data_IF_091033111419
#
_entry.id   IF_091033111419
#
_cell.length_a   1.000
_cell.length_b   1.000
_cell.length_c   1.000
_cell.angle_alpha   90.00
_cell.angle_beta   90.00
_cell.angle_gamma   90.00
#
_symmetry.space_group_name_H-M   'P 1'
#
loop_
_entity.id
_entity.type
_entity.pdbx_description
1 polymer ?
#
# COMPACT_ATOMS: atom_id res chain seq x y z
N UNK A 1 -6.47 8.35 -17.14
CA UNK A 1 -5.73 8.02 -15.72
C UNK A 1 -6.15 9.15 -14.96
N UNK A 2 -6.42 8.94 -13.73
CA UNK A 2 -6.58 10.62 -12.78
C UNK A 2 -5.61 9.90 -11.30
N UNK A 3 -4.62 11.22 -10.93
CA UNK A 3 -4.07 11.09 -9.80
C UNK A 3 -4.74 12.17 -8.55
N UNK A 4 -5.32 11.80 -7.31
CA UNK A 4 -5.57 12.49 -6.78
C UNK A 4 -4.74 12.57 -5.61
N UNK A 5 -3.80 13.78 -5.12
CA UNK A 5 -3.68 13.66 -3.77
C UNK A 5 -4.10 14.98 -2.54
N UNK A 6 -4.68 14.65 -1.83
CA UNK A 6 -5.90 15.54 -0.78
C UNK A 6 -4.66 16.24 -0.13
N UNK A 7 -4.05 17.24 0.07
CA UNK A 7 -3.65 18.78 0.66
C UNK A 7 -2.92 19.84 -0.25
N UNK A 8 -3.24 21.08 0.07
CA UNK A 8 -3.07 22.38 -0.64
C UNK A 8 -1.57 22.50 -0.09
N UNK A 9 -0.91 22.78 -1.49
CA UNK A 9 -0.18 23.96 -1.26
C UNK A 9 1.37 23.22 -2.43
N UNK A 10 1.23 23.78 -3.55
CA UNK A 10 2.52 24.20 -4.57
C UNK A 10 3.22 23.21 -4.88
N UNK A 11 3.46 22.03 -5.86
CA UNK A 11 4.23 22.50 -7.26
C UNK A 11 4.39 21.20 -7.94
N UNK A 12 3.18 21.62 -9.06
CA UNK A 12 3.03 20.34 -10.22
C UNK A 12 4.32 20.90 -11.63
N UNK A 13 4.27 19.49 -11.99
CA UNK A 13 5.21 18.96 -13.23
C UNK A 13 4.35 18.14 -14.08
N UNK A 14 3.99 17.91 -15.31
CA UNK A 14 3.59 17.21 -16.06
C UNK A 14 4.17 17.70 -17.69
N UNK A 15 4.62 16.53 -18.38
CA UNK A 15 5.23 16.71 -20.09
C UNK A 15 3.89 16.34 -20.64
N UNK A 16 3.41 16.83 -21.84
CA UNK A 16 2.86 15.85 -22.54
C UNK A 16 3.86 15.99 -24.25
N UNK A 17 3.33 14.71 -24.84
CA UNK A 17 4.49 14.08 -25.92
C UNK A 17 3.67 14.70 -27.16
N UNK A 18 4.74 15.18 -28.33
CA UNK A 18 4.87 14.91 -29.49
C UNK A 18 6.28 15.01 -29.94
N UNK A 19 7.23 14.12 -30.62
CA UNK A 19 8.21 14.06 -31.06
C UNK A 19 9.58 13.28 -30.65
N UNK A 20 10.67 12.84 -31.10
CA UNK A 20 11.55 12.02 -30.78
C UNK A 20 12.21 12.23 -29.80
N UNK A 21 12.32 11.51 -28.66
CA UNK A 21 13.06 11.60 -27.36
C UNK A 21 14.02 12.30 -27.32
N UNK A 22 14.33 13.70 -26.73
CA UNK A 22 15.52 13.89 -26.38
C UNK A 22 15.81 14.00 -24.86
N UNK A 23 16.52 13.75 -24.12
CA UNK A 23 16.79 13.71 -22.39
C UNK A 23 16.32 15.31 -21.94
N UNK A 24 16.27 15.38 -21.04
CA UNK A 24 15.48 16.82 -20.30
C UNK A 24 16.79 17.01 -19.83
N UNK A 25 17.32 18.60 -19.84
CA UNK A 25 18.21 19.22 -19.32
C UNK A 25 17.29 20.28 -17.96
N UNK A 26 17.90 19.96 -16.80
CA UNK A 26 17.10 20.51 -15.77
C UNK A 26 16.65 21.85 -15.57
N UNK A 27 15.61 22.03 -15.17
CA UNK A 27 14.85 23.35 -15.29
C UNK A 27 13.37 23.35 -15.87
N UNK A 28 12.85 22.78 -17.09
CA UNK A 28 11.71 22.83 -17.96
C UNK A 28 10.04 22.31 -17.25
N UNK A 29 9.66 23.39 -17.12
CA UNK A 29 8.10 23.21 -16.24
C UNK A 29 7.73 22.55 -17.44
N UNK A 30 6.30 22.08 -17.54
CA UNK A 30 5.83 20.61 -18.76
C UNK A 30 4.19 21.25 -18.83
N UNK A 31 4.10 21.12 -20.28
CA UNK A 31 2.97 21.46 -20.79
C UNK A 31 1.24 20.40 -20.76
N UNK A 32 0.32 21.65 -19.99
CA UNK A 32 -0.80 21.71 -19.23
C UNK A 32 -1.79 21.13 -20.08
N UNK A 33 -1.85 21.35 -21.53
CA UNK A 33 -2.97 21.78 -22.71
C UNK A 33 -4.03 20.23 -23.14
N UNK A 34 -3.03 19.30 -22.70
CA UNK A 34 -4.31 18.18 -23.17
C UNK A 34 -5.17 17.11 -22.14
N UNK A 35 -5.58 17.58 -21.24
CA UNK A 35 -6.33 16.79 -20.15
C UNK A 35 -7.63 17.42 -20.23
N UNK A 36 -8.58 16.54 -21.26
CA UNK A 36 -9.94 17.30 -21.21
C UNK A 36 -10.60 18.06 -20.07
N UNK A 37 -11.13 19.25 -19.98
CA UNK A 37 -11.31 20.31 -19.26
C UNK A 37 -11.99 19.65 -18.35
N UNK A 38 -13.41 18.78 -18.92
CA UNK A 38 -14.72 18.17 -17.35
C UNK A 38 -13.38 17.19 -16.98
N UNK A 39 -12.40 16.90 -16.86
CA UNK A 39 -11.85 16.04 -16.35
C UNK A 39 -11.07 16.74 -14.81
N UNK A 40 -10.38 17.88 -14.56
CA UNK A 40 -9.48 18.22 -13.89
C UNK A 40 -10.12 17.95 -12.29
N UNK A 41 -9.30 17.79 -11.31
CA UNK A 41 -9.82 17.96 -10.34
C UNK A 41 -9.11 19.62 -9.61
N UNK A 42 -10.01 20.09 -9.07
CA UNK A 42 -10.01 21.26 -8.38
C UNK A 42 -9.92 21.57 -6.72
N UNK A 43 -8.48 22.05 -6.52
CA UNK A 43 -8.63 22.08 -4.92
C UNK A 43 -9.50 22.42 -4.14
N UNK A 44 -10.25 22.22 -3.28
CA UNK A 44 -11.58 22.41 -2.75
C UNK A 44 -12.77 21.74 -3.24
N UNK A 45 -12.87 21.83 -4.54
CA UNK A 45 -13.98 20.81 -4.99
C UNK A 45 -14.33 19.79 -4.91
N UNK A 46 -15.65 18.87 -4.99
CA UNK A 46 -15.66 17.31 -4.42
C UNK A 46 -14.69 17.07 -5.70
N UNK A 47 -14.56 15.59 -5.91
CA UNK A 47 -13.18 14.74 -6.75
C UNK A 47 -14.62 14.59 -7.73
N UNK A 48 -14.39 14.55 -8.75
CA UNK A 48 -15.14 13.82 -10.32
C UNK A 48 -15.47 12.39 -10.29
N UNK A 49 -16.81 11.85 -10.15
CA UNK A 49 -16.75 10.58 -9.87
C UNK A 49 -16.29 9.63 -10.97
N UNK A 50 -15.57 8.32 -10.69
CA UNK A 50 -14.89 7.78 -11.53
C UNK A 50 -16.14 7.43 -12.87
N UNK A 51 -15.42 6.93 -14.19
CA UNK A 51 -15.81 6.60 -15.60
C UNK A 51 -15.32 5.33 -15.69
N UNK A 52 -16.02 4.32 -16.35
CA UNK A 52 -15.98 3.23 -17.11
C UNK A 52 -14.70 3.21 -17.94
N UNK A 53 -13.77 2.57 -17.39
CA UNK A 53 -12.66 2.62 -18.49
C UNK A 53 -11.17 3.40 -18.05
N UNK A 54 -11.77 4.57 -16.72
CA UNK A 54 -10.95 5.12 -15.95
C UNK A 54 -10.11 4.02 -15.18
N UNK A 55 -8.94 4.41 -14.95
CA UNK A 55 -7.69 3.76 -13.73
C UNK A 55 -7.98 4.85 -12.89
N UNK A 56 -8.24 5.16 -11.65
CA UNK A 56 -8.37 5.87 -10.50
C UNK A 56 -7.32 5.41 -9.31
N UNK A 57 -6.19 6.15 -8.90
CA UNK A 57 -5.37 5.66 -8.24
C UNK A 57 -5.73 7.32 -6.81
N UNK A 58 -5.77 7.07 -5.88
CA UNK A 58 -6.56 7.66 -4.47
C UNK A 58 -5.18 7.26 -3.79
N UNK A 59 -4.26 7.93 -3.47
CA UNK A 59 -3.92 8.07 -2.01
C UNK A 59 -4.62 9.29 -0.75
N UNK A 60 -4.86 8.42 0.16
CA UNK A 60 -5.69 8.85 1.26
C UNK A 60 -4.81 9.03 2.18
N UNK A 61 -4.49 10.63 2.57
CA UNK A 61 -4.06 10.96 3.74
C UNK A 61 -4.52 10.34 4.85
N UNK A 62 -4.45 9.67 5.60
CA UNK A 62 -4.34 9.53 7.02
C UNK A 62 -3.73 10.51 8.13
N UNK A 63 -2.65 10.91 7.65
CA UNK A 63 -1.77 11.86 8.14
C UNK A 63 -0.82 10.86 9.30
N UNK A 64 -1.13 9.60 9.08
CA UNK A 64 -0.52 8.39 9.64
C UNK A 64 0.25 7.39 9.43
N UNK A 65 0.29 7.44 7.90
CA UNK A 65 1.35 6.17 7.34
C UNK A 65 0.49 5.72 5.90
N UNK A 66 0.69 4.56 5.29
CA UNK A 66 -0.03 4.42 3.98
C UNK A 66 -1.36 4.09 4.04
N UNK A 67 -1.53 4.49 2.64
CA UNK A 67 -2.96 3.97 2.35
C UNK A 67 -3.25 4.29 0.86
N UNK A 68 -3.37 3.46 -0.13
CA UNK A 68 -3.71 3.94 -1.51
C UNK A 68 -5.22 2.89 -1.87
N UNK A 69 -6.11 3.37 -2.50
CA UNK A 69 -7.05 3.36 -2.86
C UNK A 69 -7.66 3.15 -4.46
N UNK A 70 -7.80 1.90 -5.32
CA UNK A 70 -8.00 1.81 -6.48
C UNK A 70 -9.01 1.51 -6.90
N UNK A 71 -9.73 2.21 -8.18
CA UNK A 71 -11.00 1.17 -8.85
C UNK A 71 -10.14 1.45 -10.59
N UNK A 72 -9.83 0.04 -10.68
CA UNK A 72 -10.03 -0.53 -11.68
C UNK A 72 -10.64 -0.24 -12.98
N UNK A 73 -10.37 -0.33 -14.64
CA UNK A 73 -10.85 0.12 -15.63
C UNK A 73 -12.48 -0.16 -15.83
N UNK A 74 -12.87 -1.53 -15.13
CA UNK A 74 -13.88 -2.03 -15.16
C UNK A 74 -15.00 -1.68 -14.07
N UNK A 75 -14.44 -1.10 -13.04
CA UNK A 75 -14.78 -0.79 -11.71
C UNK A 75 -14.71 -1.79 -10.29
N UNK A 76 -13.77 -3.10 -10.88
CA UNK A 76 -13.38 -3.57 -9.51
C UNK A 76 -12.09 -2.67 -8.48
N UNK A 77 -12.58 -2.95 -7.44
CA UNK A 77 -11.60 -2.04 -6.09
C UNK A 77 -11.09 -2.69 -5.45
N UNK A 78 -9.50 -2.03 -5.07
CA UNK A 78 -8.50 -2.67 -4.38
C UNK A 78 -7.81 -1.48 -3.45
N UNK A 79 -8.29 -1.94 -2.22
CA UNK A 79 -7.26 -1.06 -1.47
C UNK A 79 -5.95 -1.95 -0.68
N UNK A 80 -5.36 -1.05 -0.72
CA UNK A 80 -3.68 -1.33 -0.29
C UNK A 80 -3.41 -0.56 1.19
N UNK A 81 -2.98 -1.20 2.07
CA UNK A 81 -3.17 -0.84 3.71
C UNK A 81 -3.75 0.28 3.40
N UNK A 82 -4.44 0.41 5.11
CA UNK A 82 -5.19 1.58 5.72
C UNK A 82 -4.65 1.69 7.13
N UNK A 83 -3.46 2.48 6.85
CA UNK A 83 -3.07 3.43 8.08
C UNK A 83 -3.89 3.92 8.93
N UNK A 84 -3.46 3.94 10.12
CA UNK A 84 -4.14 4.66 11.44
C UNK A 84 -3.34 4.63 12.91
N UNK A 85 -3.40 5.99 13.21
CA UNK A 85 -2.85 5.60 14.66
C UNK A 85 -3.53 6.76 15.23
N UNK A 86 -4.38 6.69 16.24
CA UNK A 86 -4.90 7.66 17.38
C UNK A 86 -3.73 8.49 17.80
N UNK A 87 -2.35 8.35 17.87
CA UNK A 87 -1.54 9.49 18.60
C UNK A 87 -1.61 10.54 18.78
N UNK A 88 -1.76 11.79 19.52
CA UNK A 88 -2.42 12.96 20.08
C UNK A 88 -1.15 13.96 18.72
N UNK A 89 -2.15 15.05 18.55
CA UNK A 89 -1.30 15.98 17.51
C UNK A 89 -0.32 16.89 18.69
N UNK A 90 0.66 17.28 18.32
CA UNK A 90 1.94 18.10 18.79
C UNK A 90 0.82 19.43 18.55
N UNK A 91 2.01 20.46 19.19
CA UNK A 91 1.30 22.14 18.81
C UNK A 91 2.06 22.23 17.18
N UNK A 92 0.98 22.82 17.20
CA UNK A 92 1.12 23.76 15.38
C UNK A 92 2.54 24.40 14.84
N UNK A 93 2.91 25.01 16.04
CA UNK A 93 4.48 25.44 15.09
C UNK A 93 5.63 24.46 15.78
N UNK A 94 5.11 23.60 16.10
CA UNK A 94 6.45 22.25 16.05
C UNK A 94 6.87 21.96 14.73
N UNK A 95 8.21 21.53 14.77
CA UNK A 95 8.60 21.02 13.22
C UNK A 95 9.04 19.32 14.01
N UNK A 96 8.57 18.65 14.26
CA UNK A 96 8.34 17.62 14.66
C UNK A 96 6.96 16.42 14.26
N UNK A 97 7.13 15.44 13.76
CA UNK A 97 5.97 14.42 12.93
C UNK A 97 4.81 14.87 13.72
N UNK A 98 4.45 15.34 14.95
CA UNK A 98 3.57 15.42 16.03
C UNK A 98 2.64 16.77 15.36
N UNK A 99 4.13 17.39 15.49
CA UNK A 99 3.12 19.01 14.64
C UNK A 99 3.30 19.16 13.40
N UNK A 100 3.85 18.47 12.68
CA UNK A 100 3.27 18.35 10.94
C UNK A 100 2.29 18.03 10.72
N UNK A 101 1.79 16.61 12.11
CA UNK A 101 0.44 16.32 11.57
C UNK A 101 -0.83 16.95 11.81
N UNK A 102 -0.14 17.78 13.18
CA UNK A 102 -1.22 18.75 13.98
C UNK A 102 -1.59 19.88 13.02
N UNK A 103 -1.09 19.90 11.57
CA UNK A 103 -1.47 20.70 10.76
C UNK A 103 -2.80 20.53 9.15
N UNK A 104 -2.48 18.73 9.52
CA UNK A 104 -2.87 18.18 7.65
C UNK A 104 -3.33 16.67 8.14
N UNK A 105 -3.39 16.69 9.65
CA UNK A 105 -4.52 15.56 9.78
C UNK A 105 -6.28 15.85 9.67
N UNK A 106 -6.60 15.15 8.94
CA UNK A 106 -7.88 15.61 7.96
C UNK A 106 -9.05 14.79 9.22
N UNK A 107 -8.62 14.43 10.28
CA UNK A 107 -9.32 13.69 11.31
C UNK A 107 -9.33 14.72 12.49
N UNK A 108 -8.18 15.53 12.53
CA UNK A 108 -8.46 16.64 13.36
C UNK A 108 -9.63 17.38 13.79
N UNK A 109 -10.35 17.65 14.78
CA UNK A 109 -11.55 17.70 15.48
C UNK A 109 -13.12 17.07 14.51
N UNK A 110 -12.57 16.02 13.48
CA UNK A 110 -13.80 15.34 13.17
C UNK A 110 -14.54 14.55 13.76
N UNK A 111 -13.56 13.88 15.13
CA UNK A 111 -14.15 12.41 15.71
C UNK A 111 -13.60 11.18 15.11
N UNK A 112 -13.41 11.42 13.91
CA UNK A 112 -13.27 10.10 13.35
C UNK A 112 -12.26 9.03 13.28
N UNK A 113 -12.29 7.71 13.83
CA UNK A 113 -10.96 7.18 13.78
C UNK A 113 -10.54 6.76 12.06
N UNK A 114 -9.42 6.37 12.36
CA UNK A 114 -8.86 5.94 11.01
C UNK A 114 -9.45 4.87 10.07
N UNK A 115 -9.78 4.14 10.53
CA UNK A 115 -10.84 3.16 9.94
C UNK A 115 -11.74 3.32 9.47
N UNK A 116 -12.83 4.17 9.90
CA UNK A 116 -13.74 4.94 9.90
C UNK A 116 -13.59 5.78 8.51
N UNK A 117 -13.20 6.87 8.82
CA UNK A 117 -12.51 7.69 7.71
C UNK A 117 -11.93 7.21 6.43
N UNK A 118 -11.34 6.13 6.44
CA UNK A 118 -11.27 5.53 5.28
C UNK A 118 -12.24 4.60 4.83
N UNK A 119 -12.94 4.40 5.58
CA UNK A 119 -14.23 3.15 5.14
C UNK A 119 -15.06 4.46 4.72
N UNK A 120 -15.14 5.65 4.93
CA UNK A 120 -16.63 6.79 4.60
C UNK A 120 -16.05 7.30 2.95
N UNK A 121 -14.85 7.23 3.19
CA UNK A 121 -13.52 8.12 1.92
C UNK A 121 -14.78 6.95 1.04
N UNK A 122 -13.62 5.36 1.30
CA UNK A 122 -14.32 4.49 0.01
C UNK A 122 -15.54 3.97 -0.55
N UNK A 123 -16.81 4.59 0.83
CA UNK A 123 -18.18 4.28 0.55
C UNK A 123 -18.71 4.96 -0.83
N UNK A 124 -17.90 6.30 -0.71
CA UNK A 124 -18.09 7.61 -1.36
C UNK A 124 -17.67 7.22 -2.87
N UNK A 125 -16.38 6.68 -3.05
CA UNK A 125 -16.16 6.00 -4.80
C UNK A 125 -16.53 5.04 -4.75
N UNK A 126 -17.35 3.88 -3.82
CA UNK A 126 -18.28 2.72 -4.37
C UNK A 126 -19.61 3.09 -5.04
N UNK A 127 -20.15 4.85 -4.50
CA UNK A 127 -20.87 4.63 -5.51
C UNK A 127 -21.13 5.22 -6.62
N UNK A 128 -19.84 5.42 -7.14
CA UNK A 128 -19.50 5.71 -8.40
C UNK A 128 -19.41 4.62 -9.28
N UNK A 129 -18.85 3.36 -8.92
CA UNK A 129 -19.04 2.01 -9.33
C UNK A 129 -20.38 1.13 -9.24
N UNK A 130 -21.11 1.69 -8.40
CA UNK A 130 -22.37 0.76 -7.85
C UNK A 130 -21.30 -0.28 -6.71
N UNK A 131 -20.37 -0.57 -6.69
CA UNK A 131 -19.97 -1.52 -5.65
C UNK A 131 -20.32 -1.27 -4.16
N UNK A 132 -20.98 -2.54 -3.75
CA UNK A 132 -21.02 -2.29 -2.00
C UNK A 132 -20.00 -3.30 -1.41
N UNK A 133 -18.76 -3.65 -1.76
CA UNK A 133 -17.59 -4.52 -1.06
C UNK A 133 -16.56 -4.40 -1.62
N UNK A 134 -15.25 -4.25 -1.26
CA UNK A 134 -13.71 -4.04 -1.17
C UNK A 134 -13.70 -5.79 -2.38
N UNK A 135 -12.78 -5.36 -3.40
CA UNK A 135 -13.05 -6.48 -3.96
C UNK A 135 -11.75 -7.45 -4.12
N UNK A 136 -10.60 -6.23 -3.47
CA UNK A 136 -8.96 -6.48 -3.13
C UNK A 136 -8.49 -5.83 -1.59
N UNK A 137 -7.81 -6.38 -0.73
CA UNK A 137 -7.35 -5.52 -0.01
C UNK A 137 -6.22 -6.15 0.50
N UNK A 138 -5.21 -5.52 0.38
CA UNK A 138 -3.55 -6.07 0.26
C UNK A 138 -2.93 -5.44 1.37
N UNK A 139 -2.66 -5.83 2.28
CA UNK A 139 -1.62 -5.24 3.64
C UNK A 139 -0.71 -6.07 3.10
N UNK A 140 0.49 -4.88 2.95
CA UNK A 140 1.93 -5.14 2.30
C UNK A 140 3.40 -5.43 3.28
N UNK A 141 3.04 -5.09 4.56
CA UNK A 141 3.95 -5.77 5.39
C UNK A 141 3.09 -5.41 6.90
N UNK A 142 3.63 -5.83 8.04
CA UNK A 142 3.24 -5.63 9.35
C UNK A 142 4.02 -4.51 10.14
N UNK A 143 4.28 -3.75 9.63
CA UNK A 143 4.70 -2.16 10.16
C UNK A 143 3.44 -1.52 10.49
N UNK A 144 2.35 -0.82 11.82
CA UNK A 144 1.56 -0.56 12.29
C UNK A 144 1.40 0.64 11.74
N UNK A 145 1.94 1.88 10.52
CA UNK A 145 1.88 2.63 9.68
C UNK A 145 1.53 2.51 7.98
N UNK A 146 0.70 0.71 8.39
CA UNK A 146 0.64 0.18 7.21
C UNK A 146 -1.08 -0.08 7.30
N UNK A 147 -1.30 -0.95 8.37
CA UNK A 147 -2.47 -1.70 8.68
C UNK A 147 -3.28 -0.98 10.50
N UNK A 148 -2.35 -0.18 11.05
CA UNK A 148 -2.99 0.51 11.97
C UNK A 148 -1.91 0.28 13.63
N UNK A 149 -1.68 1.23 14.39
CA UNK A 149 -0.55 0.99 15.31
C UNK A 149 -0.65 0.76 16.80
N UNK A 150 -2.10 0.60 17.16
CA UNK A 150 -2.41 1.16 18.57
C UNK A 150 -2.98 -0.41 18.54
N UNK A 151 -3.03 -0.58 19.86
CA UNK A 151 -4.16 -2.10 20.59
C UNK A 151 -5.31 -0.88 21.41
N UNK A 152 -5.21 -0.19 21.75
CA UNK A 152 -5.59 1.00 22.56
C UNK A 152 -6.85 1.46 21.78
N UNK A 153 -7.71 0.63 21.28
CA UNK A 153 -9.17 1.20 20.41
C UNK A 153 -10.59 0.16 21.16
N UNK A 154 -11.34 1.32 20.59
CA UNK A 154 -12.53 0.15 21.00
C UNK A 154 -12.95 -1.08 20.56
N UNK A 155 -12.94 -1.76 21.28
CA UNK A 155 -13.20 -3.26 20.91
C UNK A 155 -14.30 -3.48 19.77
N UNK A 156 -14.32 -4.15 18.58
CA UNK A 156 -14.96 -4.75 17.51
C UNK A 156 -16.41 -4.67 17.66
N UNK A 157 -17.22 -4.11 17.24
CA UNK A 157 -19.00 -4.36 17.65
C UNK A 157 -18.98 -5.71 17.32
N UNK A 158 -18.54 -6.38 15.92
CA UNK A 158 -18.42 -7.68 15.46
C UNK A 158 -18.11 -8.81 16.36
N UNK A 159 -16.86 -8.46 16.88
CA UNK A 159 -16.35 -9.91 17.86
C UNK A 159 -15.34 -9.32 19.32
N UNK A 160 -15.98 -9.79 20.05
CA UNK A 160 -14.92 -9.16 21.13
C UNK A 160 -13.69 -9.85 21.30
N UNK A 161 -13.02 -9.90 20.16
CA UNK A 161 -11.46 -11.45 20.24
C UNK A 161 -10.76 -10.38 19.13
N UNK A 162 -11.21 -8.88 19.00
CA UNK A 162 -10.26 -8.00 18.47
C UNK A 162 -10.58 -6.63 18.47
N UNK A 163 -9.65 -5.34 18.65
CA UNK A 163 -9.46 -4.11 18.51
C UNK A 163 -9.88 -3.60 17.20
N UNK A 164 -10.74 -2.34 16.54
CA UNK A 164 -11.31 -1.58 16.06
C UNK A 164 -9.52 -0.69 15.52
N UNK A 165 -8.82 -1.12 15.29
CA UNK A 165 -7.08 -1.08 14.66
C UNK A 165 -7.26 -0.52 13.13
N UNK A 166 -7.70 0.30 12.64
CA UNK A 166 -7.84 0.55 11.41
C UNK A 166 -7.88 -0.33 10.83
N UNK A 167 -7.23 -1.30 9.63
CA UNK A 167 -7.84 -2.25 8.81
C UNK A 167 -8.63 -3.27 9.47
N UNK A 168 -8.57 -3.64 10.49
CA UNK A 168 -9.30 -4.34 10.88
C UNK A 168 -10.61 -4.11 11.74
N UNK A 169 -11.10 -2.08 11.69
CA UNK A 169 -12.41 -1.56 11.30
C UNK A 169 -12.47 -1.32 9.61
N UNK A 170 -12.29 -1.33 9.06
CA UNK A 170 -12.41 -1.43 7.86
C UNK A 170 -12.96 -2.33 7.05
N UNK A 171 -12.03 -3.38 7.74
CA UNK A 171 -13.11 -4.84 7.86
C UNK A 171 -14.41 -5.43 7.74
N UNK A 172 -14.45 -4.01 9.46
CA UNK A 172 -15.90 -4.17 10.28
C UNK A 172 -17.12 -3.48 9.22
N UNK A 173 -16.32 -2.74 8.87
CA UNK A 173 -17.31 -1.73 8.23
C UNK A 173 -17.53 -1.79 6.68
N UNK A 174 -16.59 -2.67 5.73
CA UNK A 174 -16.54 -2.91 4.58
C UNK A 174 -16.37 -4.56 3.90
N UNK A 175 -17.06 -5.04 3.58
CA UNK A 175 -17.05 -6.03 3.31
C UNK A 175 -16.44 -6.45 2.13
N UNK A 176 -15.12 -7.69 2.34
CA UNK A 176 -14.27 -7.12 1.27
C UNK A 176 -13.74 -9.15 0.55
N UNK A 177 -13.62 -9.14 -0.74
CA UNK A 177 -13.39 -10.00 -1.42
C UNK A 177 -12.05 -11.20 -0.75
N UNK A 178 -11.08 -10.87 -1.35
CA UNK A 178 -10.23 -11.51 -1.36
C UNK A 178 -9.03 -10.47 -0.55
N UNK A 179 -8.73 -10.67 0.64
CA UNK A 179 -7.42 -10.02 1.52
C UNK A 179 -6.20 -10.68 1.13
N UNK A 180 -4.98 -10.14 0.70
CA UNK A 180 -3.68 -10.43 0.56
C UNK A 180 -3.05 -10.08 1.15
N UNK A 181 -1.89 -10.64 1.99
CA UNK A 181 -0.82 -10.41 3.13
C UNK A 181 0.27 -11.38 2.41
N UNK A 182 1.87 -10.96 3.21
CA UNK A 182 3.07 -11.52 3.44
C UNK A 182 2.92 -12.70 4.19
N UNK A 183 1.95 -12.76 5.11
CA UNK A 183 2.33 -13.70 6.44
C UNK A 183 1.11 -15.27 6.67
N UNK A 184 0.05 -14.99 5.63
CA UNK A 184 -1.27 -15.91 5.59
C UNK A 184 -0.19 -17.72 5.22
N UNK A 185 -1.13 -18.43 6.05
CA UNK A 185 -1.46 -18.28 7.41
C UNK A 185 -0.89 -18.36 8.88
N UNK A 186 0.12 -18.42 8.44
CA UNK A 186 1.16 -18.93 9.77
C UNK A 186 1.64 -17.80 10.72
N UNK A 187 1.64 -16.49 9.68
CA UNK A 187 2.84 -15.44 10.09
C UNK A 187 3.79 -15.74 11.36
N UNK A 188 4.83 -16.62 10.52
CA UNK A 188 5.64 -17.22 11.37
C UNK A 188 6.96 -16.32 10.54
N UNK A 189 7.25 -16.03 9.59
CA UNK A 189 8.31 -15.61 9.16
C UNK A 189 8.73 -13.81 9.60
N UNK A 190 10.21 -13.64 9.29
CA UNK A 190 11.14 -14.39 9.65
C UNK A 190 11.08 -15.19 11.22
N UNK A 191 10.23 -14.48 11.82
CA UNK A 191 9.98 -15.36 13.08
C UNK A 191 8.35 -15.29 13.73
N UNK A 192 8.02 -15.95 14.70
CA UNK A 192 6.67 -15.81 15.19
C UNK A 192 5.78 -14.22 15.40
N UNK A 193 5.54 -13.92 14.52
CA UNK A 193 5.18 -12.21 14.25
C UNK A 193 4.28 -11.77 15.38
N UNK A 194 3.48 -13.04 15.88
CA UNK A 194 2.66 -13.04 17.36
C UNK A 194 2.93 -13.01 18.15
N UNK A 195 4.19 -13.15 18.55
CA UNK A 195 4.45 -13.51 19.84
C UNK A 195 6.20 -12.91 20.25
N UNK A 196 7.19 -12.77 18.93
CA UNK A 196 8.34 -12.08 18.94
C UNK A 196 9.00 -10.77 18.17
N UNK A 197 7.90 -10.43 17.68
CA UNK A 197 8.38 -9.34 16.69
C UNK A 197 7.70 -8.19 17.92
N UNK A 198 8.56 -6.97 17.59
CA UNK A 198 8.56 -5.84 18.79
C UNK A 198 7.29 -5.28 18.71
N UNK A 199 6.45 -5.20 17.56
CA UNK A 199 4.65 -4.95 17.64
C UNK A 199 3.71 -6.57 17.57
N UNK A 200 4.65 -7.10 18.68
CA UNK A 200 3.84 -8.91 18.43
C UNK A 200 1.95 -8.52 19.17
N UNK A 201 1.59 -7.73 19.84
CA UNK A 201 0.12 -7.35 19.82
C UNK A 201 -0.97 -6.97 19.25
N UNK A 202 0.06 -5.33 18.22
CA UNK A 202 -0.51 -5.06 16.93
C UNK A 202 -0.57 -6.32 16.03
N UNK A 203 -0.10 -7.01 15.62
CA UNK A 203 0.40 -8.14 14.73
C UNK A 203 -0.71 -9.33 15.16
N UNK A 204 -0.98 -9.61 16.35
CA UNK A 204 -1.82 -10.73 16.75
C UNK A 204 -3.15 -9.96 16.90
N UNK A 205 -3.72 -8.40 16.86
CA UNK A 205 -5.21 -8.60 16.62
C UNK A 205 -4.86 -7.81 15.35
N UNK A 206 -4.84 -7.78 14.27
CA UNK A 206 -4.79 -7.96 12.82
C UNK A 206 -5.18 -9.38 12.60
N UNK A 207 -4.27 -10.14 13.12
CA UNK A 207 -4.57 -11.63 12.49
C UNK A 207 -5.65 -12.19 13.15
N UNK A 208 -6.17 -11.77 14.16
CA UNK A 208 -7.40 -12.45 15.15
C UNK A 208 -8.90 -11.90 14.55
N UNK A 209 -8.60 -10.49 13.80
CA UNK A 209 -9.61 -9.74 12.95
C UNK A 209 -10.00 -10.94 11.57
N UNK A 210 -8.48 -10.96 10.69
CA UNK A 210 -8.29 -11.48 9.67
C UNK A 210 -9.25 -12.46 10.17
N UNK A 211 -8.81 -13.59 10.85
CA UNK A 211 -9.74 -15.30 10.83
C UNK A 211 -10.52 -15.17 11.32
N UNK A 212 -11.41 -14.19 11.89
CA UNK A 212 -12.65 -13.77 12.50
C UNK A 212 -13.23 -13.48 11.16
N UNK A 213 -13.34 -12.68 10.37
CA UNK A 213 -13.71 -12.49 8.92
C UNK A 213 -13.65 -13.72 8.28
N UNK A 214 -12.59 -14.22 8.30
CA UNK A 214 -12.64 -15.62 7.48
C UNK A 214 -13.47 -16.61 7.60
N UNK A 215 -14.30 -16.51 8.90
CA UNK A 215 -14.79 -17.41 9.78
C UNK A 215 -16.32 -16.92 9.20
N UNK A 216 -16.52 -15.68 9.20
CA UNK A 216 -17.86 -15.41 9.87
C UNK A 216 -18.46 -14.60 8.34
N UNK A 217 -17.77 -13.56 7.62
CA UNK A 217 -18.30 -12.99 6.83
C UNK A 217 -17.49 -13.66 5.06
N UNK A 218 -17.34 -14.56 5.21
CA UNK A 218 -16.98 -15.08 3.54
C UNK A 218 -15.61 -14.10 3.06
N UNK A 219 -14.88 -13.49 3.43
CA UNK A 219 -13.59 -13.11 3.45
C UNK A 219 -12.58 -14.25 3.00
N UNK A 220 -11.91 -13.88 1.78
CA UNK A 220 -11.12 -15.23 1.35
C UNK A 220 -9.49 -14.46 1.86
N UNK A 221 -8.32 -15.07 2.03
CA UNK A 221 -7.18 -14.67 2.51
C UNK A 221 -6.24 -15.70 1.74
N UNK A 222 -5.05 -15.10 0.85
CA UNK A 222 -4.08 -15.72 0.01
C UNK A 222 -3.10 -15.29 0.55
N UNK A 223 -1.70 -15.88 0.72
CA UNK A 223 -0.64 -15.57 0.70
C UNK A 223 -0.20 -14.73 -0.27
N UNK A 224 0.34 -13.36 -0.40
CA UNK A 224 0.51 -13.39 -1.90
C UNK A 224 2.30 -13.45 -1.97
N UNK A 225 2.07 -13.92 -3.70
CA UNK A 225 2.96 -14.85 -4.17
C UNK A 225 3.65 -13.69 -5.09
N UNK A 226 5.47 -13.84 -4.77
CA UNK A 226 5.95 -13.12 -6.03
C UNK A 226 5.55 -13.92 -7.10
N UNK A 227 5.65 -12.84 -8.40
CA UNK A 227 5.66 -13.55 -9.93
C UNK A 227 4.11 -14.06 -10.59
N UNK A 228 3.07 -14.15 -9.06
CA UNK A 228 1.88 -14.19 -9.77
C UNK A 228 1.38 -13.00 -10.49
N UNK A 229 0.58 -13.33 -11.43
CA UNK A 229 -0.37 -12.37 -12.20
C UNK A 229 -1.76 -12.52 -12.04
N UNK A 230 -2.32 -13.47 -11.46
CA UNK A 230 -3.42 -14.34 -11.14
C UNK A 230 -4.32 -13.83 -10.26
N UNK A 231 -3.54 -13.40 -8.77
CA UNK A 231 -4.08 -12.75 -7.73
C UNK A 231 -4.94 -11.80 -7.66
N UNK A 232 -4.59 -10.97 -8.37
CA UNK A 232 -5.08 -9.35 -8.97
C UNK A 232 -5.91 -9.28 -9.82
N UNK A 233 -6.69 -9.26 -10.41
CA UNK A 233 -7.48 -9.44 -11.81
C UNK A 233 -8.84 -8.44 -11.71
N UNK A 234 -9.47 -8.04 -13.16
CA UNK A 234 -10.59 -7.69 -13.33
C UNK A 234 -11.89 -8.39 -12.68
N UNK A 235 -12.36 -8.27 -11.91
CA UNK A 235 -13.60 -9.15 -11.92
C UNK A 235 -15.00 -8.98 -12.45
N UNK A 236 -15.03 -8.07 -13.01
CA UNK A 236 -16.28 -7.61 -14.31
C UNK A 236 -16.22 -7.76 -15.38
N UNK A 237 -15.87 -6.74 -15.91
CA UNK A 237 -15.88 -6.23 -17.71
C UNK A 237 -14.56 -6.95 -18.39
N UNK A 238 -13.79 -7.80 -17.49
CA UNK A 238 -12.59 -8.10 -17.93
C UNK A 238 -11.69 -7.70 -19.44
N UNK A 239 -12.77 -8.38 -20.30
CA UNK A 239 -12.47 -8.70 -21.84
C UNK A 239 -12.57 -7.03 -22.29
N UNK A 240 -12.91 -6.23 -21.71
CA UNK A 240 -12.88 -4.69 -22.47
C UNK A 240 -11.57 -4.39 -22.00
N UNK A 241 -10.84 -4.80 -21.50
CA UNK A 241 -9.41 -4.04 -20.84
C UNK A 241 -8.24 -4.91 -21.06
N UNK A 242 -7.88 -5.79 -22.00
CA UNK A 242 -7.11 -6.60 -22.43
C UNK A 242 -5.57 -6.14 -21.99
N UNK A 243 -5.42 -4.91 -22.13
CA UNK A 243 -3.88 -4.07 -21.30
C UNK A 243 -3.80 -3.91 -19.80
N UNK A 244 -4.76 -4.53 -19.01
CA UNK A 244 -5.07 -4.09 -17.80
C UNK A 244 -4.08 -5.57 -16.85
N UNK A 245 -3.34 -5.28 -16.38
CA UNK A 245 -2.77 -6.40 -15.31
C UNK A 245 -1.80 -5.92 -14.26
N UNK A 246 -1.81 -6.61 -13.17
CA UNK A 246 -1.19 -6.81 -11.89
C UNK A 246 -0.12 -7.54 -11.63
N UNK A 247 0.99 -7.10 -11.86
CA UNK A 247 2.46 -7.74 -11.48
C UNK A 247 2.74 -8.27 -10.35
N UNK A 248 3.18 -8.86 -9.34
CA UNK A 248 3.13 -8.89 -7.90
C UNK A 248 4.95 -9.56 -8.48
N UNK A 249 5.75 -8.43 -7.83
CA UNK A 249 7.25 -8.41 -8.14
C UNK A 249 7.57 -9.40 -7.36
N UNK A 250 7.61 -9.06 -5.63
CA UNK A 250 8.21 -9.14 -4.96
C UNK A 250 7.14 -9.51 -3.54
N UNK A 251 7.55 -10.48 -2.30
CA UNK A 251 7.48 -10.73 -1.17
C UNK A 251 8.43 -11.67 -0.37
N UNK A 252 8.78 -11.12 1.05
CA UNK A 252 9.61 -11.66 2.04
C UNK A 252 11.05 -12.42 1.19
N UNK A 253 11.54 -11.12 0.39
CA UNK A 253 12.47 -11.71 -0.67
C UNK A 253 12.47 -12.54 -1.50
N UNK A 254 11.60 -13.39 -1.88
CA UNK A 254 11.30 -13.42 -3.37
C UNK A 254 11.31 -12.87 -4.06
N UNK A 255 12.02 -12.47 -5.34
CA UNK A 255 11.87 -11.38 -6.36
C UNK A 255 11.74 -12.28 -7.48
N UNK A 256 10.29 -11.60 -8.09
CA UNK A 256 10.30 -12.39 -9.53
C UNK A 256 11.35 -11.95 -10.67
N UNK A 257 11.69 -13.02 -11.11
CA UNK A 257 12.76 -12.84 -12.55
C UNK A 257 12.56 -12.34 -13.91
N UNK A 258 11.35 -11.19 -14.04
CA UNK A 258 10.92 -10.60 -15.16
C UNK A 258 10.17 -11.42 -16.21
N UNK A 259 10.26 -12.35 -15.89
CA UNK A 259 9.57 -13.59 -17.18
C UNK A 259 8.48 -14.13 -16.33
N UNK A 260 7.54 -14.88 -16.89
CA UNK A 260 6.71 -15.87 -16.93
C UNK A 260 5.91 -15.75 -15.45
N UNK A 261 4.58 -16.68 -14.63
CA UNK A 261 3.76 -16.35 -13.40
C UNK A 261 4.48 -17.03 -12.42
N UNK A 262 5.44 -17.58 -12.48
CA UNK A 262 5.84 -18.31 -11.34
C UNK A 262 7.01 -18.59 -10.98
N UNK A 263 7.90 -18.18 -11.22
CA UNK A 263 9.56 -17.70 -10.95
C UNK A 263 9.93 -16.66 -10.60
N UNK A 264 10.70 -17.04 -9.15
CA UNK A 264 10.89 -16.12 -8.09
C UNK A 264 12.29 -16.69 -7.93
N UNK A 265 13.07 -15.51 -7.66
CA UNK A 265 14.85 -15.82 -6.58
C UNK A 265 14.10 -15.29 -5.05
N UNK A 266 14.45 -16.17 -4.55
CA UNK A 266 15.20 -15.97 -3.52
C UNK A 266 16.32 -15.40 -2.81
N UNK A 267 16.28 -13.98 -2.52
CA UNK A 267 17.29 -13.66 -2.14
C UNK A 267 17.92 -13.26 -0.53
N UNK A 268 16.72 -13.77 0.30
CA UNK A 268 16.78 -13.30 1.47
C UNK A 268 17.66 -15.08 2.39
N UNK A 269 18.20 -15.02 3.23
CA UNK A 269 19.06 -16.47 4.05
C UNK A 269 17.94 -16.96 4.24
N UNK A 270 18.08 -18.55 4.00
CA UNK A 270 16.93 -19.43 4.43
C UNK A 270 16.89 -19.10 5.59
N UNK A 271 15.63 -19.84 6.23
CA UNK A 271 14.90 -19.80 7.28
C UNK A 271 15.80 -20.32 8.80
N UNK A 272 16.61 -21.84 8.24
CA UNK A 272 18.10 -22.16 8.95
C UNK A 272 18.98 -20.96 9.41
N UNK A 273 19.19 -20.61 8.40
CA UNK A 273 20.43 -19.48 8.44
C UNK A 273 20.38 -18.20 9.36
N UNK A 274 19.11 -17.63 9.39
CA UNK A 274 18.39 -16.34 10.01
C UNK A 274 19.42 -16.42 11.21
N UNK A 275 20.07 -15.27 11.99
CA UNK A 275 20.04 -15.28 13.03
C UNK A 275 20.05 -14.44 13.47
N UNK A 276 19.46 -13.69 14.80
CA UNK A 276 19.09 -12.49 15.50
C UNK A 276 18.95 -12.65 16.56
N UNK A 277 19.87 -11.66 17.48
CA UNK A 277 20.04 -11.82 18.91
C UNK A 277 18.63 -11.17 19.91
N UNK A 278 18.07 -10.42 19.44
CA UNK A 278 16.63 -9.99 20.07
C UNK A 278 15.49 -9.83 18.46
N UNK A 279 14.34 -10.88 18.43
CA UNK A 279 13.48 -10.86 17.28
C UNK A 279 12.62 -9.28 17.54
N UNK A 280 12.80 -8.78 18.73
CA UNK A 280 12.26 -7.48 18.66
C UNK A 280 12.47 -5.93 18.55
N UNK A 281 14.15 -6.78 17.37
CA UNK A 281 15.06 -5.23 17.51
C UNK A 281 16.35 -6.06 16.51
N UNK A 282 15.56 -6.15 15.48
CA UNK A 282 16.24 -6.90 14.21
C UNK A 282 17.02 -5.64 13.82
N UNK A 283 18.22 -5.75 13.39
CA UNK A 283 19.26 -4.50 13.05
C UNK A 283 19.93 -4.88 11.87
N UNK A 284 20.09 -3.73 11.29
CA UNK A 284 21.61 -3.85 9.98
C UNK A 284 22.56 -4.91 10.10
N UNK A 285 22.75 -5.20 11.20
CA UNK A 285 23.74 -6.39 11.95
C UNK A 285 23.70 -7.58 11.74
N UNK A 286 22.09 -7.69 11.77
CA UNK A 286 21.46 -9.33 12.01
C UNK A 286 21.18 -9.98 10.84
N UNK A 287 21.63 -11.32 10.97
CA UNK A 287 21.37 -11.90 9.28
C UNK A 287 20.29 -12.45 9.67
N UNK A 288 18.97 -11.55 9.79
CA UNK A 288 17.63 -11.49 9.81
C UNK A 288 16.67 -10.48 8.84
N UNK A 289 15.92 -10.95 7.73
CA UNK A 289 15.18 -9.45 7.48
C UNK A 289 14.58 -8.75 8.51
N UNK A 290 14.96 -7.36 8.51
CA UNK A 290 13.69 -6.44 9.19
C UNK A 290 12.55 -6.36 8.39
N UNK A 291 11.17 -6.32 9.26
CA UNK A 291 9.58 -6.38 8.53
C UNK A 291 9.81 -5.53 7.18
N UNK A 292 10.32 -4.56 6.94
CA UNK A 292 10.21 -3.51 5.92
C UNK A 292 10.89 -4.38 4.44
N UNK A 293 11.90 -4.96 4.71
CA UNK A 293 12.36 -6.07 3.46
C UNK A 293 11.17 -6.54 3.25
N UNK A 294 10.53 -7.22 3.85
CA UNK A 294 9.58 -8.62 3.66
C UNK A 294 8.13 -8.02 3.11
N UNK A 295 8.13 -6.64 2.87
CA UNK A 295 7.22 -6.21 1.68
C UNK A 295 6.96 -6.68 0.89
N UNK A 296 5.50 -6.47 0.38
CA UNK A 296 5.16 -7.04 -0.90
C UNK A 296 5.25 -5.79 -2.04
N UNK A 297 5.63 -6.31 -3.35
CA UNK A 297 5.53 -5.45 -4.26
C UNK A 297 4.65 -5.52 -5.70
N UNK A 298 4.32 -4.38 -6.48
CA UNK A 298 3.78 -4.95 -7.28
C UNK A 298 3.85 -3.91 -8.56
N UNK A 299 3.42 -3.88 -9.65
CA UNK A 299 3.42 -3.68 -10.85
C UNK A 299 2.08 -3.54 -11.11
N UNK A 300 1.03 -2.33 -11.82
CA UNK A 300 -0.29 -2.13 -12.05
C UNK A 300 0.40 -1.03 -13.44
N UNK A 301 0.03 -2.39 -14.80
CA UNK A 301 -0.12 -1.58 -16.08
C UNK A 301 -1.47 -1.72 -16.33
N UNK A 302 -1.95 -0.17 -17.29
CA UNK A 302 -3.34 -0.52 -18.25
C UNK A 302 -2.75 0.26 -19.30
N UNK A 303 -2.85 0.08 -20.32
CA UNK A 303 -2.42 0.61 -21.80
C UNK A 303 -0.88 0.89 -22.00
N UNK A 304 -0.56 2.12 -21.63
CA UNK A 304 0.54 2.48 -21.68
C UNK A 304 1.31 2.97 -20.24
N UNK A 305 0.33 2.79 -19.90
CA UNK A 305 0.63 3.56 -18.07
C UNK A 305 1.06 2.60 -17.35
N UNK A 306 2.28 2.82 -16.57
CA UNK A 306 2.50 1.63 -15.88
C UNK A 306 2.80 2.70 -14.35
N UNK A 307 2.08 1.66 -13.23
CA UNK A 307 2.32 2.26 -11.53
C UNK A 307 3.12 1.26 -11.18
N UNK A 308 4.23 1.78 -10.20
CA UNK A 308 5.35 1.17 -9.39
C UNK A 308 4.46 1.06 -7.48
N UNK A 309 4.60 0.17 -6.78
CA UNK A 309 3.90 0.39 -5.70
C UNK A 309 5.20 -0.90 -5.00
N UNK A 310 5.88 -0.31 -4.14
CA UNK A 310 7.59 -0.96 -3.49
C UNK A 310 6.67 -1.29 -1.89
N UNK A 311 5.59 -0.43 -1.52
CA UNK A 311 5.44 -0.74 -0.06
C UNK A 311 6.13 -0.35 0.60
N UNK A 312 7.07 -0.33 1.86
CA UNK A 312 8.19 -0.37 2.11
C UNK A 312 9.64 -0.98 1.90
N UNK A 313 10.09 -1.09 0.45
CA UNK A 313 10.82 -1.59 0.24
C UNK A 313 12.03 -0.94 0.82
N UNK A 314 12.92 -1.28 1.07
CA UNK A 314 14.31 -0.42 1.40
C UNK A 314 15.39 -1.37 1.16
N UNK A 315 16.46 -0.07 1.40
CA UNK A 315 17.74 -1.29 1.00
C UNK A 315 19.13 -1.06 2.14
N UNK A 316 18.43 -0.63 3.68
CA UNK A 316 19.26 -0.64 4.62
C UNK A 316 19.85 -1.79 5.02
N UNK A 317 21.20 -1.80 5.53
CA UNK A 317 21.90 -2.85 5.86
C UNK A 317 22.52 -3.65 4.71
N UNK A 318 22.07 -3.28 3.73
CA UNK A 318 22.62 -3.40 2.34
C UNK A 318 24.27 -3.99 2.39
N UNK A 319 25.09 -2.86 2.67
CA UNK A 319 26.66 -3.31 3.37
C UNK A 319 27.23 -3.67 4.03
N UNK A 320 26.24 -4.76 4.65
CA UNK A 320 26.70 -5.52 5.36
C UNK A 320 26.17 -6.92 5.26
N UNK A 321 24.58 -7.43 4.59
CA UNK A 321 24.46 -8.01 3.83
C UNK A 321 23.55 -7.63 2.61
N UNK A 322 24.37 -8.51 1.66
CA UNK A 322 23.92 -7.66 0.11
C UNK A 322 22.43 -8.13 -0.19
N UNK A 323 22.21 -8.58 0.41
CA UNK A 323 20.72 -9.70 0.09
C UNK A 323 19.39 -8.42 1.01
N UNK A 324 19.80 -7.56 1.82
CA UNK A 324 19.14 -6.48 2.25
C UNK A 324 19.05 -5.38 1.41
N UNK A 325 19.44 -5.50 0.25
CA UNK A 325 19.09 -4.54 -0.77
C UNK A 325 18.01 -4.80 -1.90
N UNK A 326 16.76 -4.93 -1.36
CA UNK A 326 15.19 -5.27 -1.84
C UNK A 326 15.10 -3.77 -3.06
N UNK A 327 15.56 -2.73 -3.51
CA UNK A 327 15.17 -1.97 -4.62
C UNK A 327 15.23 -2.01 -5.59
N UNK A 328 17.00 -2.18 -5.05
CA UNK A 328 17.53 -2.43 -6.74
C UNK A 328 17.10 -3.78 -7.21
N UNK A 329 17.15 -5.32 -7.15
CA UNK A 329 16.56 -6.21 -7.78
C UNK A 329 15.19 -6.14 -8.24
N UNK A 330 14.14 -5.02 -7.37
CA UNK A 330 12.85 -5.47 -7.85
C UNK A 330 12.85 -4.08 -8.93
N UNK A 331 13.77 -3.09 -8.86
CA UNK A 331 13.50 -1.92 -9.68
C UNK A 331 14.33 -2.71 -11.73
N UNK A 332 14.93 -3.38 -11.22
CA UNK A 332 15.32 -3.90 -12.54
C UNK A 332 14.37 -5.02 -13.29
N UNK A 333 13.88 -5.72 -12.84
CA UNK A 333 12.80 -6.30 -12.78
C UNK A 333 11.19 -5.71 -13.28
N UNK A 334 11.03 -4.94 -12.42
CA UNK A 334 10.34 -4.11 -12.77
C UNK A 334 10.38 -2.96 -14.27
N UNK A 335 11.32 -2.86 -14.77
CA UNK A 335 11.77 -1.70 -15.59
C UNK A 335 11.12 0.05 -15.42
N UNK A 336 11.49 0.23 -16.28
CA UNK A 336 10.98 1.74 -16.39
C UNK A 336 9.15 1.86 -15.91
N UNK A 337 8.19 2.63 -15.28
CA UNK A 337 7.07 3.37 -14.69
C UNK A 337 6.64 4.29 -14.87
N UNK A 338 5.40 5.21 -14.91
CA UNK A 338 4.95 6.20 -15.17
C UNK A 338 5.00 6.82 -13.96
N UNK A 339 4.55 6.25 -13.13
CA UNK A 339 4.76 6.86 -11.40
C UNK A 339 5.01 5.75 -10.12
N UNK A 340 5.31 5.52 -9.33
CA UNK A 340 5.77 5.00 -8.30
C UNK A 340 5.31 5.54 -7.25
N UNK A 341 4.97 4.83 -6.32
CA UNK A 341 5.00 5.50 -4.64
C UNK A 341 6.52 5.11 -3.86
N UNK A 342 6.72 6.82 -3.34
CA UNK A 342 8.02 6.13 -2.92
C UNK A 342 8.03 4.80 -1.38
N UNK A 343 9.10 4.29 -2.13
CA UNK A 343 9.61 2.89 -0.95
C UNK A 343 10.02 4.13 0.62
N UNK A 344 10.69 2.99 1.08
CA UNK A 344 10.26 3.17 3.04
C UNK A 344 10.54 4.45 3.78
N UNK A 345 9.22 5.41 3.84
CA UNK A 345 9.35 6.34 3.92
C UNK A 345 9.94 7.94 3.56
N UNK A 346 9.78 7.64 2.09
CA UNK A 346 10.36 8.31 1.32
C UNK A 346 12.23 9.22 1.46
N UNK A 347 12.68 8.23 2.47
CA UNK A 347 14.01 9.02 2.69
C UNK A 347 15.10 9.55 1.89
N UNK A 348 15.93 10.18 1.87
CA UNK A 348 16.96 11.25 0.69
C UNK A 348 17.70 10.12 -0.10
N UNK A 349 17.50 8.95 -0.08
CA UNK A 349 18.26 7.48 -0.39
C UNK A 349 16.78 6.78 -1.21
N UNK A 350 15.58 6.78 -1.00
CA UNK A 350 14.77 5.52 -1.45
C UNK A 350 13.97 5.99 -3.13
N UNK A 351 14.62 7.10 -3.57
CA UNK A 351 14.72 7.61 -4.86
C UNK A 351 15.95 7.23 -6.09
N UNK A 352 16.44 6.42 -6.32
CA UNK A 352 17.90 6.22 -6.77
C UNK A 352 17.68 6.50 -8.18
#
# INVERSE_FOLDING_TARGET
MRFFNLLPALASLFISCEKPYVPPTPGSKPDEDKVDEAVKAKVGEVLPAWQKGVLDIHFINTSTGECCFMIFPDGTQMLVDAAGSHNQTGPVGSTTNVGIRSRWDPMKDSGFRAGEFIADYIRKCMAWTGNNKLDYVLNTHFHGDHFGSTTDMPVSDKSPSYVKQSLPEVLDLLPAGLLLDRGWPSYDYPVDMQTKASNASIVKNYVTAVKWHVANTGLKVERFKAGASDQIVLLKNAGDYPSFKVQNIAVNGDIWDGSGTTTATATFPALKDIVVADPKSVGNEDNCPEENHCTTVFKLSYGKFDFFHGGDAQYDGCSTFVWKDMETPCAKVCGAVDVMKADHHGVTNTNG
#
